data_IF_310101814113
#
_entry.id   IF_310101814113
#
_cell.length_a   1.000
_cell.length_b   1.000
_cell.length_c   1.000
_cell.angle_alpha   90.00
_cell.angle_beta   90.00
_cell.angle_gamma   90.00
#
_symmetry.space_group_name_H-M   'P 1'
#
loop_
_entity.id
_entity.type
_entity.pdbx_description
1 polymer ?
#
# COMPACT_ATOMS: atom_id res chain seq x y z
N UNK A 1 -16.96 -22.09 24.91
CA UNK A 1 -17.09 -21.12 23.99
C UNK A 1 -16.78 -19.93 25.30
N UNK A 2 -16.01 -19.44 24.88
CA UNK A 2 -15.45 -17.85 25.43
C UNK A 2 -15.88 -16.85 25.40
N UNK A 3 -16.69 -16.41 26.74
CA UNK A 3 -17.45 -15.20 27.16
C UNK A 3 -16.55 -13.89 26.43
N UNK A 4 -17.13 -13.38 25.23
CA UNK A 4 -16.51 -12.06 24.12
C UNK A 4 -16.56 -11.13 25.62
N UNK A 5 -16.53 -11.11 27.16
CA UNK A 5 -16.27 -10.26 27.82
C UNK A 5 -14.78 -8.95 27.67
N UNK A 6 -15.16 -7.79 26.75
CA UNK A 6 -13.83 -6.59 26.93
C UNK A 6 -13.88 -6.06 28.22
N UNK A 7 -12.62 -6.22 28.82
CA UNK A 7 -12.46 -5.21 29.87
C UNK A 7 -12.03 -4.17 29.91
N UNK A 8 -12.25 -2.48 29.74
CA UNK A 8 -11.49 -1.01 29.42
C UNK A 8 -11.44 -0.94 30.60
N UNK A 9 -10.09 -1.15 31.59
CA UNK A 9 -10.01 0.22 32.85
C UNK A 9 -8.90 1.03 32.24
N UNK A 10 -9.76 2.04 32.84
CA UNK A 10 -10.02 3.74 32.18
C UNK A 10 -9.05 3.66 33.63
N UNK A 11 -7.83 4.36 34.02
CA UNK A 11 -7.53 5.48 35.44
C UNK A 11 -7.73 6.95 35.23
N UNK A 12 -8.38 6.81 36.03
CA UNK A 12 -8.90 8.43 36.10
C UNK A 12 -9.16 9.41 37.73
N UNK A 13 -7.71 10.30 37.72
CA UNK A 13 -8.07 10.84 38.91
C UNK A 13 -8.34 12.46 39.18
N UNK A 14 -9.01 12.89 39.68
CA UNK A 14 -9.73 14.19 39.99
C UNK A 14 -10.36 14.33 38.56
N UNK A 15 -11.33 15.55 38.50
CA UNK A 15 -12.37 15.99 37.94
C UNK A 15 -12.48 16.41 36.91
N UNK A 16 -11.66 15.72 35.90
CA UNK A 16 -11.19 15.31 34.49
C UNK A 16 -12.17 13.58 34.00
N UNK A 17 -11.95 13.01 35.83
CA UNK A 17 -12.60 11.57 35.82
C UNK A 17 -14.08 11.23 35.21
N UNK A 18 -14.91 12.63 35.23
CA UNK A 18 -16.46 12.52 35.33
C UNK A 18 -16.44 12.95 33.58
N UNK A 19 -15.79 13.52 32.99
CA UNK A 19 -15.83 13.83 31.33
C UNK A 19 -15.50 12.92 30.83
N UNK A 20 -14.35 11.62 31.37
CA UNK A 20 -13.87 10.53 30.36
C UNK A 20 -14.82 9.89 30.24
N UNK A 21 -15.65 9.82 31.77
CA UNK A 21 -16.45 8.63 31.96
C UNK A 21 -17.93 9.07 30.89
N UNK A 22 -18.36 10.15 31.11
CA UNK A 22 -19.24 10.84 30.12
C UNK A 22 -19.33 10.05 28.65
N UNK A 23 -17.72 10.98 27.96
CA UNK A 23 -17.45 10.06 26.97
C UNK A 23 -17.58 9.53 26.19
N UNK A 24 -16.75 8.15 27.00
CA UNK A 24 -16.66 7.07 27.04
C UNK A 24 -18.34 6.22 26.76
N UNK A 25 -19.22 6.36 27.70
CA UNK A 25 -20.62 6.37 28.34
C UNK A 25 -21.98 6.65 26.56
N UNK A 26 -21.13 7.99 25.82
CA UNK A 26 -21.47 8.13 24.65
C UNK A 26 -21.30 7.86 23.61
N UNK A 27 -20.05 7.48 23.40
CA UNK A 27 -19.10 6.62 22.43
C UNK A 27 -20.05 5.27 22.27
N UNK A 28 -20.06 4.31 23.39
CA UNK A 28 -20.78 3.45 23.48
C UNK A 28 -22.82 3.27 23.04
N UNK A 29 -22.82 3.89 23.69
CA UNK A 29 -24.41 4.54 23.25
C UNK A 29 -24.71 4.72 21.59
N UNK A 30 -23.43 5.38 21.59
CA UNK A 30 -23.38 5.64 19.59
C UNK A 30 -23.10 4.24 18.89
N UNK A 31 -22.54 3.66 19.63
CA UNK A 31 -22.36 2.41 19.05
C UNK A 31 -23.69 1.70 18.90
N UNK A 32 -24.03 1.22 20.44
CA UNK A 32 -25.55 0.31 20.17
C UNK A 32 -26.15 0.85 19.21
N UNK A 33 -26.37 2.31 19.24
CA UNK A 33 -27.58 2.55 18.15
C UNK A 33 -27.12 2.34 16.56
N UNK A 34 -25.64 2.24 16.14
CA UNK A 34 -25.13 1.99 15.12
C UNK A 34 -24.99 0.37 14.85
N UNK A 35 -25.27 -0.91 15.78
CA UNK A 35 -25.42 -1.85 15.73
C UNK A 35 -26.27 -2.86 15.08
N UNK A 36 -27.69 -2.10 15.34
CA UNK A 36 -29.07 -2.63 14.84
C UNK A 36 -28.93 -2.21 13.18
N UNK A 37 -28.49 -1.53 12.73
CA UNK A 37 -28.36 -1.06 11.06
C UNK A 37 -27.41 -1.96 10.04
N UNK A 38 -26.26 -2.77 10.95
CA UNK A 38 -25.40 -3.17 9.87
C UNK A 38 -25.77 -4.32 9.19
N UNK A 39 -26.62 -5.03 9.96
CA UNK A 39 -27.54 -6.64 9.38
C UNK A 39 -28.26 -6.79 8.31
N UNK A 40 -28.51 -5.26 8.13
CA UNK A 40 -29.94 -4.93 6.99
C UNK A 40 -29.34 -4.71 5.83
N UNK A 41 -27.85 -3.65 5.26
CA UNK A 41 -27.70 -3.86 4.06
C UNK A 41 -26.75 -4.33 3.45
N UNK A 42 -25.98 -5.61 4.40
CA UNK A 42 -25.55 -6.92 4.02
C UNK A 42 -26.72 -7.89 2.74
N UNK A 43 -27.67 -7.70 3.47
CA UNK A 43 -28.68 -8.43 2.97
C UNK A 43 -29.47 -8.03 1.65
N UNK A 44 -29.26 -6.94 1.03
CA UNK A 44 -29.68 -6.44 -0.03
C UNK A 44 -29.29 -5.85 -0.99
N UNK A 45 -27.79 -6.72 -1.40
CA UNK A 45 -27.06 -6.24 -2.31
C UNK A 45 -26.78 -7.77 -2.83
N UNK A 46 -27.61 -8.85 -2.57
CA UNK A 46 -27.99 -10.17 -3.26
C UNK A 46 -28.93 -10.43 -3.64
N UNK A 47 -30.07 -9.71 -4.28
CA UNK A 47 -31.35 -10.31 -4.83
C UNK A 47 -32.14 -8.96 -5.24
N UNK A 48 -31.96 -7.99 -5.98
CA UNK A 48 -32.74 -7.74 -6.78
C UNK A 48 -32.16 -6.95 -8.21
N UNK A 49 -32.55 -7.52 -9.46
CA UNK A 49 -32.77 -6.66 -10.48
C UNK A 49 -32.94 -5.34 -10.23
N UNK A 50 -32.35 -4.12 -10.72
CA UNK A 50 -32.86 -2.64 -10.63
C UNK A 50 -32.34 -1.91 -11.62
N UNK A 51 -33.28 -2.20 -12.87
CA UNK A 51 -33.41 -1.67 -14.06
C UNK A 51 -33.50 0.15 -13.59
N UNK A 52 -32.61 1.05 -14.35
CA UNK A 52 -33.21 2.27 -14.47
C UNK A 52 -33.20 3.63 -13.52
N UNK A 53 -32.11 4.25 -13.69
CA UNK A 53 -32.83 5.85 -13.26
C UNK A 53 -32.97 6.46 -11.92
N UNK A 54 -31.80 7.24 -11.44
CA UNK A 54 -32.20 8.38 -10.51
C UNK A 54 -31.16 8.13 -9.13
N UNK A 55 -29.71 8.23 -9.42
CA UNK A 55 -29.35 8.66 -8.42
C UNK A 55 -28.00 10.27 -7.96
N UNK A 56 -29.72 10.70 -7.88
CA UNK A 56 -28.93 12.15 -7.66
C UNK A 56 -29.56 12.67 -6.18
N UNK A 57 -29.05 12.87 -5.45
CA UNK A 57 -29.13 13.51 -3.78
C UNK A 57 -28.88 12.38 -2.87
N UNK A 58 -27.44 12.89 -2.23
CA UNK A 58 -27.44 11.20 -0.55
C UNK A 58 -26.01 11.62 -0.19
N UNK A 59 -25.40 12.94 -0.33
CA UNK A 59 -24.25 13.05 0.88
C UNK A 59 -24.15 14.34 1.03
N UNK A 60 -24.70 14.49 2.39
CA UNK A 60 -24.90 15.33 3.72
C UNK A 60 -24.52 14.93 5.08
N UNK A 61 -24.38 13.76 5.55
CA UNK A 61 -24.48 13.68 6.69
C UNK A 61 -23.39 12.63 7.35
N UNK A 62 -22.26 12.82 7.02
CA UNK A 62 -20.71 12.07 8.06
C UNK A 62 -19.91 13.29 7.72
N UNK A 63 -20.28 14.21 8.67
CA UNK A 63 -19.27 15.50 8.84
C UNK A 63 -18.37 15.62 10.16
N UNK A 64 -18.40 14.32 10.93
CA UNK A 64 -17.18 14.91 12.10
C UNK A 64 -16.12 13.40 12.27
N UNK A 65 -16.53 12.02 11.21
CA UNK A 65 -15.42 10.95 11.42
C UNK A 65 -14.87 10.64 10.19
N UNK A 66 -15.20 11.60 9.63
CA UNK A 66 -14.62 11.64 8.03
C UNK A 66 -12.91 12.38 7.99
N UNK A 67 -12.70 13.43 9.09
CA UNK A 67 -11.80 14.31 8.97
C UNK A 67 -10.61 13.56 8.91
N UNK A 68 -10.21 12.28 9.41
CA UNK A 68 -9.02 10.88 9.58
C UNK A 68 -9.11 10.80 8.27
N UNK A 69 -10.04 10.25 7.72
CA UNK A 69 -10.25 9.79 6.36
C UNK A 69 -10.05 10.55 4.68
N UNK A 70 -9.98 11.85 5.20
CA UNK A 70 -10.20 12.63 4.36
C UNK A 70 -8.51 13.87 3.97
N UNK A 71 -7.70 13.14 5.17
CA UNK A 71 -6.19 13.31 5.00
C UNK A 71 -5.87 12.27 3.95
N UNK A 72 -5.82 10.97 4.37
CA UNK A 72 -5.30 9.82 3.60
C UNK A 72 -6.00 9.55 2.12
N UNK A 73 -6.84 10.27 2.08
CA UNK A 73 -8.02 10.39 0.48
C UNK A 73 -7.29 11.38 -0.41
N UNK A 74 -7.06 12.30 0.10
CA UNK A 74 -6.29 13.72 0.05
C UNK A 74 -4.68 13.07 -0.68
N UNK A 75 -3.95 12.62 0.17
CA UNK A 75 -3.14 11.92 0.07
C UNK A 75 -2.60 11.27 -1.36
N UNK A 76 -3.37 10.22 -1.46
CA UNK A 76 -3.71 9.15 -2.38
C UNK A 76 -3.91 9.57 -3.44
N UNK A 77 -5.42 10.99 -3.49
CA UNK A 77 -5.29 11.70 -4.82
C UNK A 77 -4.40 12.33 -5.32
N UNK A 78 -3.65 12.80 -4.42
CA UNK A 78 -2.10 13.90 -4.86
C UNK A 78 -1.21 12.69 -5.75
N UNK A 79 -1.07 11.60 -5.09
CA UNK A 79 0.07 10.72 -5.32
C UNK A 79 -0.33 10.45 -6.93
N UNK A 80 -1.70 9.74 -6.82
CA UNK A 80 -2.33 9.48 -8.33
C UNK A 80 -2.34 10.82 -9.60
N UNK A 81 -2.43 12.24 -9.02
CA UNK A 81 -2.34 13.32 -9.91
C UNK A 81 -1.34 13.58 -10.32
N UNK A 82 -0.49 13.12 -9.42
CA UNK A 82 1.36 13.48 -9.74
C UNK A 82 1.69 12.21 -10.45
N UNK A 83 1.58 11.17 -9.94
CA UNK A 83 1.73 10.30 -10.93
C UNK A 83 1.26 10.26 -12.67
N UNK A 84 0.13 10.60 -12.76
CA UNK A 84 -0.59 11.01 -13.96
C UNK A 84 -0.15 11.89 -14.60
N UNK A 85 0.65 12.95 -14.22
CA UNK A 85 0.64 13.98 -14.62
C UNK A 85 2.51 13.37 -15.21
N UNK A 86 3.32 13.03 -14.04
CA UNK A 86 4.66 12.48 -14.47
C UNK A 86 4.72 11.47 -15.97
N UNK A 87 4.03 10.48 -15.78
CA UNK A 87 3.64 9.86 -16.82
C UNK A 87 2.98 10.39 -18.25
N UNK A 88 2.63 10.73 -18.15
CA UNK A 88 2.28 12.40 -19.14
C UNK A 88 3.64 12.77 -19.71
N UNK A 89 4.79 13.21 -18.61
CA UNK A 89 5.13 14.24 -19.36
C UNK A 89 6.66 12.89 -19.84
N UNK A 90 6.62 11.55 -19.95
CA UNK A 90 7.30 10.71 -20.50
C UNK A 90 6.61 10.06 -21.58
N UNK A 91 5.40 10.51 -21.93
CA UNK A 91 5.06 11.02 -23.19
C UNK A 91 3.83 8.95 -23.06
N UNK A 92 3.70 8.72 -22.02
CA UNK A 92 3.29 7.37 -21.67
C UNK A 92 1.37 8.05 -22.44
N UNK A 93 1.09 6.52 -23.53
CA UNK A 93 -0.71 7.05 -23.29
C UNK A 93 -1.78 6.97 -23.08
N UNK A 94 -2.60 7.60 -22.33
CA UNK A 94 -3.42 8.08 -21.49
C UNK A 94 -4.40 6.45 -21.11
N UNK A 95 -4.47 5.55 -21.71
CA UNK A 95 -4.96 4.95 -21.78
C UNK A 95 -4.07 3.41 -20.83
N UNK A 96 -2.92 2.97 -21.36
CA UNK A 96 -1.78 2.67 -20.22
C UNK A 96 -1.62 3.37 -19.10
N UNK A 97 -1.89 4.79 -18.89
CA UNK A 97 -1.68 5.35 -17.34
C UNK A 97 -2.57 5.08 -16.77
N UNK A 98 -3.98 5.13 -17.22
CA UNK A 98 -5.17 4.07 -16.86
C UNK A 98 -5.29 2.63 -16.06
N UNK A 99 -4.44 1.86 -17.15
CA UNK A 99 -4.70 0.77 -16.97
C UNK A 99 -3.67 0.37 -15.57
N UNK A 100 -2.32 1.08 -15.96
CA UNK A 100 -1.13 0.97 -14.90
C UNK A 100 -2.02 1.38 -13.27
N UNK A 101 -2.12 2.65 -13.07
CA UNK A 101 -2.88 3.23 -11.95
C UNK A 101 -4.25 2.30 -11.74
N UNK A 102 -4.96 1.47 -12.32
CA UNK A 102 -5.96 0.32 -12.17
C UNK A 102 -5.40 -0.54 -11.44
N UNK A 103 -4.40 -0.99 -12.20
CA UNK A 103 -3.10 -2.12 -11.76
C UNK A 103 -2.90 -2.22 -10.25
N UNK A 104 -1.89 -0.88 -10.22
CA UNK A 104 -1.13 -0.85 -8.73
C UNK A 104 -2.40 -0.71 -7.77
N UNK A 105 -3.53 -0.31 -7.92
CA UNK A 105 -4.66 0.37 -7.36
C UNK A 105 -5.15 -1.09 -6.62
N UNK A 106 -5.40 -2.15 -7.21
CA UNK A 106 -5.84 -3.22 -6.91
C UNK A 106 -4.98 -4.33 -6.69
N UNK A 107 -3.34 -3.98 -6.95
CA UNK A 107 -2.80 -4.55 -6.16
C UNK A 107 -2.20 -4.30 -4.82
N UNK A 108 -2.61 -2.75 -4.29
CA UNK A 108 -2.77 -2.20 -3.13
C UNK A 108 -3.87 -2.37 -2.56
N UNK A 109 -4.82 -2.62 -2.74
CA UNK A 109 -6.37 -3.16 -2.28
C UNK A 109 -6.12 -4.60 -1.79
N UNK A 110 -5.55 -5.20 -2.31
CA UNK A 110 -5.52 -7.12 -2.11
C UNK A 110 -3.82 -7.05 -1.44
N UNK A 111 -3.32 -5.88 -0.77
CA UNK A 111 -2.02 -6.15 0.12
C UNK A 111 -1.71 -5.10 1.28
N UNK A 112 -1.16 -4.66 2.01
CA UNK A 112 -0.67 -3.86 3.14
C UNK A 112 -0.31 -2.58 2.60
N UNK A 113 0.16 -2.46 1.27
CA UNK A 113 0.67 -1.39 0.22
C UNK A 113 -0.07 -0.41 0.05
N UNK A 114 0.50 1.15 0.66
CA UNK A 114 0.08 2.22 0.02
C UNK A 114 -0.07 2.46 -1.63
N UNK A 115 -1.43 3.18 -1.63
CA UNK A 115 -1.06 3.21 -3.08
C UNK A 115 -0.23 4.35 -3.80
N UNK A 116 0.25 5.13 -3.01
CA UNK A 116 1.01 6.43 -2.94
C UNK A 116 2.12 5.99 -3.14
N UNK A 117 3.09 4.65 -1.87
CA UNK A 117 4.43 4.40 -2.74
C UNK A 117 4.76 3.70 -3.65
N UNK A 118 3.33 3.00 -4.12
CA UNK A 118 3.61 2.19 -5.64
C UNK A 118 3.42 3.14 -6.95
N UNK A 119 2.80 4.21 -6.72
CA UNK A 119 2.43 5.62 -7.84
C UNK A 119 4.05 5.94 -7.83
N UNK A 120 4.32 6.39 -6.42
CA UNK A 120 5.81 6.88 -6.50
C UNK A 120 6.86 6.23 -7.21
N UNK A 121 6.93 5.16 -6.61
CA UNK A 121 8.12 4.07 -6.91
C UNK A 121 7.66 3.82 -8.85
N UNK A 122 6.95 3.60 -9.27
CA UNK A 122 6.43 3.52 -10.49
C UNK A 122 6.93 4.83 -10.95
N UNK A 123 6.33 5.91 -10.91
CA UNK A 123 6.78 7.01 -11.19
C UNK A 123 8.63 7.46 -11.76
N UNK A 124 9.25 6.82 -10.57
CA UNK A 124 10.58 7.10 -10.38
C UNK A 124 11.41 6.07 -11.67
N UNK A 125 10.98 5.02 -11.75
CA UNK A 125 11.43 3.64 -12.37
C UNK A 125 11.18 3.65 -13.84
N UNK A 126 9.79 4.24 -14.28
CA UNK A 126 9.17 4.61 -15.14
C UNK A 126 10.64 5.71 -15.67
N UNK A 127 10.54 6.73 -15.23
CA UNK A 127 10.97 8.34 -15.57
C UNK A 127 12.65 8.03 -15.86
N UNK A 128 13.65 6.77 -15.48
CA UNK A 128 15.04 6.40 -15.83
C UNK A 128 14.80 5.18 -17.01
N UNK A 129 13.27 4.93 -17.60
CA UNK A 129 14.08 4.10 -18.26
C UNK A 129 13.66 2.34 -18.02
N UNK A 130 13.32 2.08 -16.78
CA UNK A 130 12.77 0.63 -16.48
C UNK A 130 12.00 0.04 -17.27
N UNK A 131 12.15 -0.91 -17.87
CA UNK A 131 11.43 -2.18 -18.26
C UNK A 131 10.54 -2.30 -17.32
N UNK A 132 8.99 -2.92 -17.47
CA UNK A 132 8.41 -4.11 -16.92
C UNK A 132 8.06 -3.57 -15.36
N UNK A 133 7.95 -2.06 -15.33
CA UNK A 133 7.93 -1.46 -14.22
C UNK A 133 6.69 -1.71 -13.45
N UNK A 134 5.28 -2.32 -14.09
CA UNK A 134 4.28 -2.40 -13.41
C UNK A 134 4.63 -3.92 -12.89
N UNK A 135 5.33 -4.83 -13.16
CA UNK A 135 5.58 -6.13 -12.68
C UNK A 135 6.78 -6.11 -11.91
N UNK A 136 7.47 -4.83 -11.90
CA UNK A 136 8.84 -5.09 -11.13
C UNK A 136 8.30 -4.49 -9.99
N UNK A 137 7.05 -3.36 -9.91
CA UNK A 137 6.66 -2.62 -8.89
C UNK A 137 5.78 -3.66 -7.65
N UNK A 138 4.93 -4.65 -8.16
CA UNK A 138 4.04 -5.63 -8.29
C UNK A 138 5.03 -6.79 -7.90
N UNK A 139 6.31 -6.95 -8.26
CA UNK A 139 7.30 -7.98 -7.40
C UNK A 139 7.60 -7.26 -5.83
N UNK A 140 8.12 -6.19 -5.88
CA UNK A 140 8.51 -5.63 -5.01
C UNK A 140 7.86 -6.20 -3.64
N UNK A 141 6.00 -5.85 -4.10
CA UNK A 141 5.02 -6.32 -3.04
C UNK A 141 4.81 -7.73 -3.16
N UNK A 142 5.39 -8.28 -3.52
CA UNK A 142 5.66 -10.13 -3.35
C UNK A 142 6.66 -10.37 -2.56
N UNK A 143 7.61 -9.58 -2.93
CA UNK A 143 9.06 -9.76 -1.88
C UNK A 143 8.98 -9.17 -0.67
N UNK A 144 8.42 -8.05 -0.50
CA UNK A 144 7.99 -7.43 1.13
C UNK A 144 7.04 -8.40 1.55
N UNK A 145 5.84 -9.05 0.96
CA UNK A 145 5.06 -9.83 1.76
C UNK A 145 5.67 -10.62 3.07
N UNK A 146 6.86 -11.19 2.43
CA UNK A 146 7.69 -12.13 2.92
C UNK A 146 8.29 -11.94 4.59
N UNK A 147 8.59 -10.75 4.40
CA UNK A 147 9.49 -9.89 5.48
C UNK A 147 8.64 -9.32 6.63
N UNK A 148 8.98 -9.82 7.75
CA UNK A 148 8.56 -9.33 8.90
C UNK A 148 7.91 -8.24 9.50
N UNK A 149 8.16 -7.25 8.85
CA UNK A 149 7.72 -5.87 8.19
C UNK A 149 7.13 -5.37 7.18
N UNK A 150 6.11 -6.01 6.45
CA UNK A 150 6.26 -5.91 5.28
C UNK A 150 6.26 -4.18 4.33
N UNK A 151 6.02 -3.38 5.06
CA UNK A 151 5.55 -2.00 4.96
C UNK A 151 6.66 -1.66 5.19
N UNK A 152 7.62 -1.79 5.92
CA UNK A 152 8.90 -1.30 5.76
C UNK A 152 10.12 -1.79 4.91
N UNK A 153 9.83 -3.22 4.73
CA UNK A 153 10.66 -4.02 3.56
C UNK A 153 10.27 -3.21 2.13
N UNK A 154 9.12 -2.83 1.54
CA UNK A 154 8.59 -2.37 0.69
C UNK A 154 9.03 -0.84 0.39
N UNK A 155 8.68 0.17 1.58
CA UNK A 155 9.35 0.83 1.87
C UNK A 155 11.30 1.04 1.20
N UNK A 156 11.61 0.23 2.12
CA UNK A 156 13.16 -0.03 1.81
C UNK A 156 14.03 -0.82 -0.19
N UNK A 157 12.79 -1.87 -0.14
CA UNK A 157 12.69 -2.24 -1.55
C UNK A 157 12.47 -1.12 -2.43
N UNK A 158 12.06 -0.35 -2.21
CA UNK A 158 11.53 1.08 -3.53
C UNK A 158 12.52 1.70 -3.84
N UNK A 159 12.65 2.51 -2.12
CA UNK A 159 13.87 3.11 -2.39
C UNK A 159 15.34 2.66 -2.61
N UNK A 160 15.51 1.82 -2.23
CA UNK A 160 16.74 1.06 -2.98
C UNK A 160 16.97 0.83 -4.44
N UNK A 161 16.04 0.35 -4.83
CA UNK A 161 15.13 0.23 -6.31
C UNK A 161 15.31 1.27 -6.81
N UNK A 162 14.68 2.03 -6.83
CA UNK A 162 15.26 3.91 -7.38
C UNK A 162 16.24 4.14 -7.40
N UNK A 163 17.27 4.04 -6.49
CA UNK A 163 18.63 4.56 -6.21
C UNK A 163 19.39 3.80 -7.18
N UNK A 164 19.03 2.40 -7.52
CA UNK A 164 20.11 1.37 -8.53
C UNK A 164 19.41 1.32 -10.11
N UNK A 165 18.44 1.75 -10.08
CA UNK A 165 17.44 2.15 -11.50
C UNK A 165 18.62 3.16 -11.94
N UNK A 166 19.18 4.41 -11.75
CA UNK A 166 19.61 5.41 -12.22
C UNK A 166 21.10 4.60 -12.13
N UNK A 167 21.45 3.56 -12.17
CA UNK A 167 23.30 3.21 -12.33
C UNK A 167 23.45 1.74 -13.27
N UNK A 168 24.55 1.64 -13.80
CA UNK A 168 24.12 1.02 -14.74
C UNK A 168 24.84 -0.71 -14.06
N UNK A 169 24.87 -1.22 -13.00
CA UNK A 169 25.12 -1.73 -11.70
C UNK A 169 24.23 -2.00 -10.58
N UNK A 170 24.37 -3.06 -10.10
CA UNK A 170 23.62 -3.24 -8.76
C UNK A 170 24.92 -2.94 -7.84
N UNK A 171 24.53 -1.62 -6.99
CA UNK A 171 25.50 -1.57 -5.71
C UNK A 171 25.39 -2.11 -4.19
N UNK A 172 26.52 -2.52 -4.10
CA UNK A 172 26.62 -3.67 -2.26
C UNK A 172 25.78 -3.08 -1.47
N UNK A 173 25.71 -1.78 -1.30
CA UNK A 173 25.21 -0.74 -0.39
C UNK A 173 23.64 -1.11 -0.62
N UNK A 174 23.09 -0.60 -1.81
CA UNK A 174 21.64 -0.55 -1.78
C UNK A 174 20.80 -2.17 -1.94
N UNK A 175 21.48 -3.14 -2.32
CA UNK A 175 21.45 -4.61 -2.25
C UNK A 175 21.60 -4.89 -1.13
N UNK A 176 22.37 -4.76 -0.19
CA UNK A 176 22.49 -5.26 1.44
C UNK A 176 21.06 -4.51 1.53
N UNK A 177 20.93 -3.08 1.87
CA UNK A 177 19.63 -2.85 2.37
C UNK A 177 18.47 -4.22 1.55
N UNK A 178 18.52 -4.58 0.90
CA UNK A 178 17.32 -5.08 0.28
C UNK A 178 17.33 -6.77 0.71
N UNK A 179 18.48 -7.11 0.79
CA UNK A 179 18.31 -8.25 1.33
C UNK A 179 18.39 -8.50 3.23
N UNK A 180 18.73 -7.09 3.68
CA UNK A 180 18.48 -7.61 5.37
C UNK A 180 16.80 -7.54 5.37
N UNK A 181 16.33 -6.48 4.73
CA UNK A 181 14.75 -6.41 4.69
C UNK A 181 13.69 -7.80 4.28
N UNK A 182 14.47 -8.56 2.96
CA UNK A 182 14.05 -9.95 2.42
C UNK A 182 15.30 -10.68 1.95
N UNK A 183 15.47 -11.48 3.21
CA UNK A 183 16.29 -12.21 2.47
C UNK A 183 16.22 -13.36 1.57
N UNK A 184 14.94 -13.95 2.06
CA UNK A 184 13.78 -14.42 1.00
C UNK A 184 13.48 -14.47 0.00
N UNK A 185 12.97 -12.89 -0.46
CA UNK A 185 12.96 -12.29 -1.58
C UNK A 185 14.50 -12.26 -2.73
N UNK A 186 15.93 -12.02 -1.59
CA UNK A 186 16.82 -12.12 -2.48
C UNK A 186 17.13 -13.29 -2.95
N UNK A 187 16.74 -14.60 -2.24
CA UNK A 187 16.75 -15.89 -2.66
C UNK A 187 16.43 -16.11 -3.65
N UNK A 188 15.01 -15.86 -3.94
CA UNK A 188 13.96 -15.99 -5.27
C UNK A 188 14.77 -15.52 -6.88
N UNK A 189 14.98 -14.34 -6.32
CA UNK A 189 15.78 -13.63 -7.61
C UNK A 189 16.87 -14.09 -7.69
N UNK A 190 17.48 -14.55 -6.83
CA UNK A 190 18.91 -15.41 -7.13
C UNK A 190 18.67 -17.07 -8.17
N UNK A 191 17.80 -17.34 -7.39
CA UNK A 191 16.86 -18.53 -7.99
C UNK A 191 16.18 -18.43 -9.53
N UNK A 192 15.91 -17.26 -9.77
CA UNK A 192 15.30 -17.22 -11.34
C UNK A 192 16.57 -16.29 -11.94
N UNK A 193 17.85 -16.00 -11.37
CA UNK A 193 18.95 -15.70 -12.24
C UNK A 193 20.00 -16.84 -12.42
N UNK A 194 19.77 -17.99 -12.08
CA UNK A 194 20.58 -19.07 -12.08
C UNK A 194 21.85 -19.20 -11.28
N UNK A 195 21.43 -18.34 -9.94
CA UNK A 195 22.32 -18.17 -9.04
C UNK A 195 22.44 -19.08 -7.59
N UNK A 196 22.71 -19.13 -7.02
CA UNK A 196 22.75 -19.45 -5.37
C UNK A 196 22.57 -18.01 -4.50
N UNK A 197 22.09 -17.67 -3.61
CA UNK A 197 22.07 -16.40 -2.73
C UNK A 197 23.50 -15.90 -2.86
N UNK A 198 24.50 -16.65 -2.60
CA UNK A 198 26.18 -16.76 -2.08
C UNK A 198 26.57 -15.79 -3.17
N UNK A 199 26.53 -16.84 -4.07
CA UNK A 199 26.78 -16.51 -5.98
C UNK A 199 26.69 -15.13 -6.12
N UNK A 200 24.87 -14.73 -5.87
CA UNK A 200 24.59 -13.56 -6.17
C UNK A 200 25.39 -12.22 -5.50
N UNK A 201 25.49 -12.34 -4.12
CA UNK A 201 26.28 -11.65 -3.36
C UNK A 201 27.80 -11.05 -4.14
N UNK A 202 28.28 -11.89 -3.83
CA UNK A 202 29.84 -12.33 -4.79
C UNK A 202 29.63 -11.55 -5.84
N UNK A 203 28.35 -11.73 -6.69
CA UNK A 203 28.52 -11.25 -8.24
C UNK A 203 27.91 -9.40 -7.91
N UNK A 204 27.41 -9.57 -6.90
CA UNK A 204 27.12 -7.84 -6.33
C UNK A 204 28.16 -7.01 -5.91
N UNK A 205 28.91 -7.38 -5.23
CA UNK A 205 29.89 -6.99 -4.44
C UNK A 205 31.51 -7.03 -5.48
N UNK A 206 31.34 -8.02 -6.45
CA UNK A 206 32.43 -7.61 -7.94
C UNK A 206 31.55 -6.53 -8.73
N UNK A 207 30.81 -6.53 -8.62
CA UNK A 207 29.96 -5.08 -9.68
C UNK A 207 29.53 -6.21 -11.09
N UNK A 208 29.64 -7.21 -10.90
CA UNK A 208 28.87 -8.15 -12.43
C UNK A 208 27.37 -7.92 -12.66
N UNK A 209 26.46 -7.93 -11.51
CA UNK A 209 25.05 -7.98 -11.98
C UNK A 209 24.71 -6.15 -12.49
N UNK A 210 24.36 -5.92 -13.34
CA UNK A 210 23.22 -5.24 -14.04
C UNK A 210 22.28 -4.90 -13.60
N UNK A 211 21.91 -3.50 -13.18
CA UNK A 211 20.62 -2.85 -12.50
C UNK A 211 19.71 -3.89 -13.92
N UNK A 212 19.63 -3.56 -14.63
CA UNK A 212 18.94 -4.29 -15.54
C UNK A 212 18.14 -6.00 -16.04
N UNK A 213 19.57 -6.37 -15.65
CA UNK A 213 19.53 -7.98 -15.06
C UNK A 213 18.55 -8.01 -14.02
N UNK A 214 19.10 -7.27 -12.87
CA UNK A 214 17.95 -7.81 -11.81
C UNK A 214 16.79 -7.29 -11.55
N UNK A 215 16.14 -6.45 -12.18
CA UNK A 215 14.82 -5.89 -12.27
C UNK A 215 14.07 -6.51 -13.61
#
# INVERSE_FOLDING_TARGET
MADGTVTIKALFDGKDAEGGAKRIKGALEGLKSGAGKVGSVFKSVLGANLIGGAIMGGISAIGSGMKSMVGELNSSAKAWKTFEGNMQQINMPTAQIQQVKGELQDFATKTIYSASDMASTYSQLAAVGTKNTTELVKGFGGLAAAAENPQQAMKTLSQQATQMAAKPKVQWQDFKLMMEQTPAGIAAVAKEMGMSTDEMVRAVQDGKIKTEDFF
#
